data_IF_218875553897
#
_entry.id   IF_218875553897
#
_cell.length_a   1.000
_cell.length_b   1.000
_cell.length_c   1.000
_cell.angle_alpha   90.00
_cell.angle_beta   90.00
_cell.angle_gamma   90.00
#
_symmetry.space_group_name_H-M   'P 1'
#
loop_
_entity.id
_entity.type
_entity.pdbx_description
1 polymer ?
#
# COMPACT_ATOMS: atom_id res chain seq x y z
N UNK A 1 27.37 -3.48 47.64
CA UNK A 1 27.85 -4.88 47.80
C UNK A 1 27.14 -6.06 46.67
N UNK A 2 28.39 -5.50 45.65
CA UNK A 2 29.69 -6.35 45.02
C UNK A 2 29.26 -7.74 44.74
N UNK A 3 29.40 -8.33 43.23
CA UNK A 3 29.59 -9.77 43.17
C UNK A 3 29.55 -9.91 41.42
N UNK A 4 30.89 -9.52 41.37
CA UNK A 4 31.37 -9.65 39.71
C UNK A 4 31.48 -11.14 39.77
N UNK A 5 31.72 -12.12 38.87
CA UNK A 5 32.85 -13.39 38.27
C UNK A 5 32.85 -13.05 37.06
N UNK A 6 34.17 -12.66 36.69
CA UNK A 6 34.85 -13.11 35.34
C UNK A 6 35.54 -14.81 35.32
N UNK A 7 35.96 -14.80 34.45
CA UNK A 7 37.33 -15.87 34.51
C UNK A 7 36.61 -16.97 33.73
N UNK A 8 36.67 -17.72 32.36
CA UNK A 8 38.23 -18.23 32.32
C UNK A 8 37.73 -18.87 30.73
N UNK A 9 38.86 -18.65 30.07
CA UNK A 9 39.62 -19.29 28.63
C UNK A 9 39.45 -20.54 28.36
N UNK A 10 39.68 -20.90 27.02
CA UNK A 10 41.00 -21.83 27.02
C UNK A 10 39.99 -22.80 25.66
N UNK A 11 40.42 -22.72 24.60
CA UNK A 11 41.99 -23.60 23.51
C UNK A 11 40.70 -24.66 22.63
N UNK A 12 40.94 -24.73 21.56
CA UNK A 12 41.95 -24.98 20.26
C UNK A 12 41.81 -26.31 19.60
N UNK A 13 41.67 -26.06 18.12
CA UNK A 13 42.26 -27.11 17.31
C UNK A 13 40.72 -28.26 16.85
N UNK A 14 41.06 -28.98 15.60
CA UNK A 14 41.85 -29.41 14.64
C UNK A 14 41.03 -29.18 13.08
N UNK A 15 40.73 -28.73 11.82
CA UNK A 15 42.25 -28.94 11.20
C UNK A 15 42.36 -30.35 10.72
N UNK A 16 42.14 -30.29 8.87
CA UNK A 16 42.12 -31.46 7.86
C UNK A 16 41.00 -32.22 7.49
N UNK A 17 40.86 -31.99 6.47
CA UNK A 17 41.39 -32.22 4.93
C UNK A 17 40.61 -32.27 3.57
N UNK A 18 41.83 -31.72 2.77
CA UNK A 18 41.24 -31.55 1.03
C UNK A 18 41.04 -33.35 0.81
N UNK A 19 40.35 -32.94 -0.77
CA UNK A 19 40.72 -33.67 -1.86
C UNK A 19 39.59 -33.25 -2.51
N UNK A 20 40.21 -32.26 -3.89
CA UNK A 20 40.36 -32.47 -5.32
C UNK A 20 39.32 -32.63 -6.22
N UNK A 21 39.75 -32.31 -7.76
CA UNK A 21 38.81 -31.89 -8.73
C UNK A 21 38.10 -32.96 -9.49
N UNK A 22 36.97 -32.78 -10.15
CA UNK A 22 36.37 -33.17 -11.32
C UNK A 22 36.18 -31.74 -12.29
N UNK A 23 37.11 -31.87 -13.20
CA UNK A 23 36.41 -31.02 -13.91
C UNK A 23 35.64 -32.24 -15.28
N UNK A 24 34.25 -31.60 -15.42
CA UNK A 24 33.67 -31.88 -16.59
C UNK A 24 32.85 -30.86 -17.37
N UNK A 25 33.36 -31.02 -18.69
CA UNK A 25 33.45 -30.19 -19.89
C UNK A 25 31.42 -29.53 -19.93
N UNK A 26 31.72 -28.55 -20.05
CA UNK A 26 30.35 -27.87 -21.24
C UNK A 26 29.34 -28.78 -22.24
N UNK A 27 28.29 -28.43 -22.27
CA UNK A 27 27.58 -28.48 -22.82
C UNK A 27 27.15 -26.97 -23.12
N UNK A 28 27.39 -25.96 -24.06
CA UNK A 28 26.42 -25.45 -24.45
C UNK A 28 25.18 -25.46 -25.41
N UNK A 29 24.38 -25.07 -24.19
CA UNK A 29 23.01 -25.14 -25.13
C UNK A 29 23.11 -23.42 -24.78
N UNK A 30 22.33 -23.03 -25.96
CA UNK A 30 22.24 -21.18 -26.22
C UNK A 30 20.36 -21.04 -24.88
N UNK A 31 20.94 -19.80 -24.44
CA UNK A 31 19.83 -19.39 -23.57
C UNK A 31 21.07 -18.19 -22.85
N UNK A 32 21.44 -17.03 -23.43
CA UNK A 32 20.86 -16.21 -23.29
C UNK A 32 19.52 -15.30 -22.76
N UNK A 33 19.22 -16.05 -22.22
CA UNK A 33 17.94 -15.36 -21.41
C UNK A 33 18.38 -14.03 -20.98
N UNK A 34 18.17 -12.71 -21.57
CA UNK A 34 18.08 -11.51 -21.49
C UNK A 34 16.66 -11.41 -20.08
N UNK A 35 18.23 -11.03 -19.02
CA UNK A 35 17.11 -11.02 -17.92
C UNK A 35 16.65 -9.55 -17.68
N UNK A 36 15.83 -9.94 -18.35
CA UNK A 36 14.71 -8.48 -18.19
C UNK A 36 15.05 -7.91 -17.00
N UNK A 37 16.37 -7.37 -16.76
CA UNK A 37 16.14 -6.00 -15.73
C UNK A 37 14.97 -5.54 -15.48
N UNK A 38 13.66 -6.09 -15.31
CA UNK A 38 12.38 -5.03 -15.15
C UNK A 38 13.00 -3.93 -14.19
N UNK A 39 13.15 -2.62 -14.17
CA UNK A 39 13.80 -1.64 -13.07
C UNK A 39 12.78 -1.81 -12.13
N UNK A 40 13.73 -2.35 -11.13
CA UNK A 40 13.07 -2.34 -9.84
C UNK A 40 12.29 -0.84 -9.72
N UNK A 41 10.86 -1.37 -8.96
CA UNK A 41 9.75 -0.27 -8.96
C UNK A 41 10.21 0.71 -7.95
N UNK A 42 10.53 1.97 -7.92
CA UNK A 42 10.57 3.22 -6.76
C UNK A 42 9.73 2.69 -5.63
N UNK A 43 10.16 2.35 -4.51
CA UNK A 43 9.50 2.70 -3.36
C UNK A 43 8.57 3.69 -3.44
N UNK A 44 7.30 3.79 -3.09
CA UNK A 44 6.01 4.51 -2.68
C UNK A 44 5.79 4.15 -1.44
N UNK A 45 5.62 5.17 -0.22
CA UNK A 45 4.72 4.46 0.69
C UNK A 45 3.71 4.76 1.51
N UNK A 46 3.07 4.58 2.45
CA UNK A 46 2.37 5.15 2.24
C UNK A 46 1.72 6.20 2.81
N UNK A 47 2.90 6.64 3.62
CA UNK A 47 3.09 8.10 3.81
C UNK A 47 3.06 9.34 2.68
N UNK A 48 4.15 8.74 1.59
CA UNK A 48 4.12 8.97 0.71
C UNK A 48 2.77 9.58 -0.36
N UNK A 49 2.06 8.38 -0.04
CA UNK A 49 0.23 8.13 -0.55
C UNK A 49 -0.38 9.28 0.06
N UNK A 50 -0.19 9.80 1.34
CA UNK A 50 -0.69 10.38 2.16
C UNK A 50 -0.38 11.41 2.18
N UNK A 51 0.83 11.99 2.06
CA UNK A 51 1.74 13.51 1.37
C UNK A 51 0.83 13.33 -0.01
N UNK A 52 0.67 12.81 -0.80
CA UNK A 52 0.38 13.09 -2.60
C UNK A 52 -1.24 13.45 -2.13
N UNK A 53 -2.28 13.27 -1.01
CA UNK A 53 -3.58 13.73 -0.96
C UNK A 53 -3.77 14.66 -0.37
N UNK A 54 -2.51 14.87 1.23
CA UNK A 54 -2.47 16.08 1.32
C UNK A 54 -2.52 17.49 1.27
N UNK A 55 -1.94 17.16 0.25
CA UNK A 55 -1.03 18.37 -0.86
C UNK A 55 -2.49 19.26 -1.91
N UNK A 56 -3.65 18.52 -2.11
CA UNK A 56 -4.68 18.75 -2.56
C UNK A 56 -5.08 19.92 -1.65
N UNK A 57 -5.45 21.10 -2.43
CA UNK A 57 -6.37 22.68 -1.92
C UNK A 57 -7.33 21.71 -1.02
N UNK A 58 -7.59 22.42 0.02
CA UNK A 58 -8.78 22.17 1.11
C UNK A 58 -8.77 20.47 1.55
N UNK A 59 -7.67 19.59 1.60
CA UNK A 59 -7.51 18.69 2.52
C UNK A 59 -6.97 19.32 3.78
N UNK A 60 -7.95 18.37 5.00
CA UNK A 60 -7.25 19.02 6.47
C UNK A 60 -6.52 17.72 7.09
N UNK A 61 -6.20 17.11 6.77
CA UNK A 61 -5.64 15.90 7.01
C UNK A 61 -5.87 14.42 6.64
N UNK A 62 -4.61 13.66 5.81
CA UNK A 62 -5.26 12.36 5.19
C UNK A 62 -3.81 11.28 5.69
N UNK A 63 -4.41 10.38 6.03
CA UNK A 63 -3.55 9.38 6.61
C UNK A 63 -3.99 7.68 5.50
N UNK A 64 -2.47 7.37 5.34
CA UNK A 64 -3.03 5.87 4.47
C UNK A 64 -2.12 4.69 5.71
N UNK A 65 -2.24 3.86 5.51
CA UNK A 65 -1.91 2.62 6.31
C UNK A 65 -2.81 1.29 5.84
N UNK A 66 -1.93 -0.04 6.71
CA UNK A 66 -2.53 -1.48 6.64
C UNK A 66 -2.81 -1.67 8.04
N UNK A 67 -3.66 -2.75 8.32
CA UNK A 67 -4.21 -3.02 9.80
C UNK A 67 -4.99 -4.43 9.65
N UNK A 68 -4.81 -5.54 10.37
CA UNK A 68 -5.17 -7.13 10.23
C UNK A 68 -7.06 -6.45 10.54
N UNK A 69 -7.40 -7.55 9.91
CA UNK A 69 -8.76 -7.78 9.41
C UNK A 69 -9.41 -8.78 9.89
N UNK A 70 -9.33 -9.08 10.92
CA UNK A 70 -9.93 -10.26 11.43
C UNK A 70 -8.69 -11.56 12.15
N UNK A 71 -8.21 -12.07 10.69
CA UNK A 71 -7.03 -13.34 11.14
C UNK A 71 -5.57 -12.36 10.73
N UNK A 72 -4.21 -12.88 11.14
CA UNK A 72 -3.00 -12.23 10.92
C UNK A 72 -2.89 -12.45 9.52
N UNK A 73 -3.60 -13.03 8.49
CA UNK A 73 -2.98 -13.09 6.85
C UNK A 73 -3.82 -12.45 6.38
N UNK A 74 -4.94 -12.20 7.07
CA UNK A 74 -6.25 -11.10 6.25
C UNK A 74 -6.00 -9.72 6.84
N UNK A 75 -5.48 -8.67 5.55
CA UNK A 75 -4.75 -7.13 5.84
C UNK A 75 -5.77 -6.41 4.91
N UNK A 76 -5.66 -5.65 5.66
CA UNK A 76 -6.76 -4.37 4.71
C UNK A 76 -5.98 -3.50 4.52
N UNK A 77 -6.24 -2.25 3.82
CA UNK A 77 -5.75 -0.87 3.43
C UNK A 77 -6.64 -0.08 4.19
N UNK A 78 -6.23 0.98 4.58
CA UNK A 78 -6.85 1.92 5.06
C UNK A 78 -6.43 3.34 4.86
N UNK A 79 -7.83 4.43 4.37
CA UNK A 79 -7.40 5.68 3.78
C UNK A 79 -8.19 6.44 4.71
N UNK A 80 -7.78 7.58 5.83
CA UNK A 80 -8.63 8.52 6.13
C UNK A 80 -7.97 9.77 5.71
N UNK A 81 -9.46 10.13 4.89
CA UNK A 81 -8.83 11.64 4.83
C UNK A 81 -10.29 12.73 4.76
N UNK A 82 -9.41 13.91 5.46
CA UNK A 82 -10.76 14.99 5.99
C UNK A 82 -10.70 15.95 4.86
N UNK A 83 -11.81 17.21 4.80
CA UNK A 83 -11.41 17.84 4.16
C UNK A 83 -12.65 19.09 4.70
N UNK A 84 -12.28 20.44 4.34
CA UNK A 84 -12.86 21.70 4.93
C UNK A 84 -14.27 22.06 4.15
N UNK A 85 -14.50 22.93 4.67
CA UNK A 85 -15.98 22.89 4.45
C UNK A 85 -15.80 24.07 3.34
N UNK A 86 -16.87 23.54 2.17
CA UNK A 86 -16.67 24.07 1.12
C UNK A 86 -16.18 23.82 -0.21
N UNK A 87 -15.39 22.71 0.28
CA UNK A 87 -14.59 21.69 -0.83
C UNK A 87 -15.25 22.04 -1.68
N UNK A 88 -14.68 22.19 -3.15
CA UNK A 88 -14.92 22.44 -4.38
C UNK A 88 -15.15 21.63 -5.46
N UNK A 89 -14.13 20.47 -5.18
CA UNK A 89 -13.71 19.28 -6.37
C UNK A 89 -14.79 18.25 -5.79
N UNK A 90 -14.76 17.14 -7.03
CA UNK A 90 -16.09 16.61 -7.35
C UNK A 90 -15.35 15.12 -5.90
N UNK A 91 -16.00 14.96 -4.73
CA UNK A 91 -16.19 13.81 -4.37
C UNK A 91 -16.11 12.72 -4.56
N UNK A 92 -16.22 12.16 -5.59
CA UNK A 92 -16.60 10.60 -6.72
C UNK A 92 -14.78 10.76 -7.47
N UNK A 93 -14.35 12.05 -7.99
CA UNK A 93 -12.91 11.92 -8.02
C UNK A 93 -11.49 11.85 -7.07
N UNK A 94 -11.92 12.71 -6.18
CA UNK A 94 -11.47 12.95 -4.81
C UNK A 94 -10.97 11.12 -3.86
N UNK A 95 -11.70 10.55 -4.02
CA UNK A 95 -12.04 9.28 -3.91
C UNK A 95 -11.55 8.18 -4.33
N UNK A 96 -11.59 8.16 -5.78
CA UNK A 96 -11.23 7.49 -6.52
C UNK A 96 -9.36 7.85 -6.82
N UNK A 97 -9.28 9.50 -6.47
CA UNK A 97 -7.56 9.77 -6.60
C UNK A 97 -7.18 9.05 -4.93
N UNK A 98 -8.44 9.09 -3.57
CA UNK A 98 -7.35 8.38 -2.58
C UNK A 98 -7.06 6.71 -3.14
N UNK A 99 -8.29 6.09 -3.71
CA UNK A 99 -8.12 4.65 -3.80
C UNK A 99 -7.13 4.37 -4.53
N UNK A 100 -6.77 5.53 -5.63
CA UNK A 100 -5.51 5.17 -6.29
C UNK A 100 -4.42 5.16 -6.00
N UNK A 101 -4.35 6.44 -5.14
CA UNK A 101 -2.80 6.80 -4.62
C UNK A 101 -2.55 5.39 -3.06
N UNK A 102 -3.38 4.59 -2.55
CA UNK A 102 -3.07 3.73 -1.57
C UNK A 102 -2.77 2.21 -2.10
N UNK A 103 -3.65 2.13 -3.49
CA UNK A 103 -2.97 0.70 -3.59
C UNK A 103 -1.82 1.11 -4.45
N UNK A 104 -1.52 2.38 -5.11
CA UNK A 104 -0.30 2.47 -5.44
C UNK A 104 1.09 2.19 -4.05
N UNK A 105 1.00 2.05 -3.21
CA UNK A 105 1.80 2.11 -1.96
C UNK A 105 2.26 0.61 -1.93
N UNK A 106 3.36 0.65 -1.43
CA UNK A 106 4.21 -0.72 -1.28
C UNK A 106 4.95 -1.42 0.12
N UNK A 107 4.34 -0.24 1.16
CA UNK A 107 4.58 -1.23 2.35
C UNK A 107 4.21 -2.32 2.61
N UNK A 108 3.01 -2.70 2.66
CA UNK A 108 2.05 -4.29 2.86
C UNK A 108 0.87 -4.13 1.89
N UNK A 109 1.13 -5.38 1.09
CA UNK A 109 0.38 -5.62 0.16
C UNK A 109 -1.08 -6.20 1.44
N UNK A 110 -2.29 -5.43 0.87
CA UNK A 110 -3.93 -6.08 1.16
C UNK A 110 -3.70 -7.43 0.89
N UNK A 111 -4.51 -8.10 1.49
CA UNK A 111 -5.17 -9.51 1.30
C UNK A 111 -6.77 -9.55 1.04
N UNK A 112 -7.37 -8.20 1.65
CA UNK A 112 -9.18 -8.76 1.79
C UNK A 112 -9.76 -7.63 1.38
N UNK A 113 -9.61 -6.35 1.73
CA UNK A 113 -10.20 -4.88 1.60
C UNK A 113 -9.34 -3.96 1.33
N UNK A 114 -9.83 -3.07 0.37
CA UNK A 114 -9.95 -1.26 0.82
C UNK A 114 -10.85 -0.69 1.38
N UNK A 115 -10.66 -0.22 2.25
CA UNK A 115 -11.47 0.98 3.44
C UNK A 115 -11.02 2.28 3.23
N UNK A 116 -12.02 3.20 2.63
CA UNK A 116 -11.73 4.51 2.84
C UNK A 116 -13.18 5.55 3.53
N UNK A 117 -12.22 6.11 4.25
CA UNK A 117 -13.16 7.15 5.52
C UNK A 117 -13.00 8.12 4.63
N UNK A 118 -13.67 8.96 4.37
CA UNK A 118 -13.87 10.61 3.31
C UNK A 118 -14.94 10.95 4.48
N UNK A 119 -14.75 12.45 4.99
CA UNK A 119 -14.87 13.33 5.09
C UNK A 119 -15.05 14.64 4.38
N UNK A 120 -16.11 15.29 4.35
CA UNK A 120 -16.12 16.58 3.88
C UNK A 120 -16.85 17.65 5.06
N UNK A 121 -16.15 18.37 5.62
CA UNK A 121 -16.86 18.73 6.60
C UNK A 121 -18.15 20.01 6.43
N UNK A 122 -19.28 19.43 7.03
CA UNK A 122 -20.37 20.20 6.41
C UNK A 122 -21.45 19.42 5.30
N UNK A 123 -21.35 18.27 5.00
CA UNK A 123 -21.01 17.46 3.83
C UNK A 123 -21.56 16.06 4.25
N UNK A 124 -22.81 15.36 3.82
CA UNK A 124 -23.22 14.19 3.99
C UNK A 124 -22.77 13.31 2.81
N UNK A 125 -21.61 12.79 2.73
CA UNK A 125 -21.34 11.43 1.61
C UNK A 125 -21.98 9.99 2.23
N UNK A 126 -22.50 10.06 0.75
CA UNK A 126 -22.91 8.44 0.89
C UNK A 126 -21.82 8.09 0.00
N UNK A 127 -20.71 7.46 0.36
CA UNK A 127 -19.56 6.85 0.08
C UNK A 127 -19.70 5.58 -0.59
N UNK A 128 -21.00 4.73 -0.42
CA UNK A 128 -21.03 3.97 -1.51
C UNK A 128 -21.59 4.28 -2.98
N UNK A 129 -22.46 4.94 -2.83
CA UNK A 129 -23.19 5.68 -4.30
C UNK A 129 -21.86 6.08 -4.69
N UNK A 130 -20.66 7.28 -4.21
CA UNK A 130 -19.60 7.78 -4.73
C UNK A 130 -19.05 6.43 -5.39
N UNK A 131 -18.49 5.26 -4.15
CA UNK A 131 -17.46 4.30 -4.88
C UNK A 131 -18.13 3.44 -6.05
N UNK A 132 -19.78 3.32 -5.95
CA UNK A 132 -20.06 2.57 -7.32
C UNK A 132 -20.68 3.59 -8.48
N UNK A 133 -20.27 5.38 -8.79
CA UNK A 133 -20.46 6.18 -9.48
C UNK A 133 -18.62 5.72 -10.17
N UNK A 134 -17.37 5.70 -9.60
CA UNK A 134 -16.27 5.55 -10.21
C UNK A 134 -16.07 3.78 -10.54
N UNK A 135 -17.35 2.92 -10.49
CA UNK A 135 -17.56 1.68 -11.00
C UNK A 135 -16.57 0.48 -9.95
N UNK A 136 -16.39 0.91 -8.42
CA UNK A 136 -16.16 0.06 -7.61
C UNK A 136 -17.32 0.15 -6.77
N UNK A 137 -17.67 -1.14 -6.97
CA UNK A 137 -18.89 -1.47 -6.21
C UNK A 137 -18.31 -2.02 -4.61
N UNK A 138 -18.78 -0.52 -3.77
CA UNK A 138 -18.26 -0.71 -2.18
C UNK A 138 -19.90 -1.10 -1.64
N UNK A 139 -19.53 -1.91 0.09
CA UNK A 139 -20.21 -2.12 1.06
C UNK A 139 -19.87 -0.97 2.25
N UNK A 140 -21.20 -0.60 3.10
CA UNK A 140 -20.58 0.36 3.99
C UNK A 140 -20.20 -1.02 5.08
N UNK A 141 -19.65 -0.63 5.99
CA UNK A 141 -19.29 -1.52 7.50
C UNK A 141 -20.37 -1.67 8.42
N UNK A 142 -20.91 -2.94 7.99
CA UNK A 142 -22.27 -3.65 8.34
C UNK A 142 -22.08 -3.49 10.01
N UNK A 143 -20.42 -3.19 10.92
CA UNK A 143 -20.49 -3.22 12.33
C UNK A 143 -20.57 -2.17 12.64
N UNK A 144 -20.40 -0.74 11.78
CA UNK A 144 -20.65 0.52 12.24
C UNK A 144 -21.29 1.36 11.35
N UNK A 145 -23.09 1.46 11.23
CA UNK A 145 -24.02 1.90 10.71
C UNK A 145 -23.92 3.52 10.47
N UNK A 146 -23.09 4.30 11.60
CA UNK A 146 -22.59 5.22 11.22
C UNK A 146 -21.10 5.68 10.79
N UNK A 147 -20.40 4.67 10.51
CA UNK A 147 -18.49 4.56 9.88
C UNK A 147 -19.39 5.47 8.33
N UNK A 148 -18.45 6.67 8.47
CA UNK A 148 -18.17 7.54 7.04
C UNK A 148 -17.22 7.04 5.92
N UNK A 149 -17.30 5.42 6.34
CA UNK A 149 -16.12 4.42 5.25
C UNK A 149 -17.41 3.77 4.26
N UNK A 150 -16.22 3.05 3.53
CA UNK A 150 -17.04 2.40 2.52
C UNK A 150 -15.32 1.53 2.06
N UNK A 151 -15.67 -0.12 1.81
CA UNK A 151 -15.10 -1.03 1.78
C UNK A 151 -15.31 -1.47 0.90
N UNK A 152 -14.45 -1.91 -0.09
CA UNK A 152 -14.43 -2.61 -1.47
C UNK A 152 -13.65 -3.32 -1.42
N UNK A 153 -13.62 -4.62 -1.81
CA UNK A 153 -12.81 -5.85 -2.28
C UNK A 153 -11.70 -5.58 -3.33
N UNK A 154 -10.59 -6.66 -2.32
CA UNK A 154 -9.46 -5.86 -3.44
C UNK A 154 -9.30 -6.52 -4.27
N UNK A 155 -9.98 -7.61 -4.62
CA UNK A 155 -10.39 -8.20 -6.21
C UNK A 155 -10.94 -7.39 -7.29
N UNK A 156 -11.50 -5.94 -6.67
CA UNK A 156 -12.30 -5.51 -7.74
C UNK A 156 -12.15 -4.21 -7.72
N UNK A 157 -10.92 -3.77 -6.87
CA UNK A 157 -9.75 -2.89 -7.06
C UNK A 157 -8.58 -2.83 -8.19
N UNK A 158 -8.37 -4.33 -8.19
CA UNK A 158 -7.71 -5.20 -8.97
C UNK A 158 -8.03 -5.20 -10.13
N UNK A 159 -9.29 -5.93 -10.20
CA UNK A 159 -9.84 -5.58 -12.04
C UNK A 159 -10.20 -4.17 -12.31
N UNK A 160 -10.18 -2.86 -11.31
CA UNK A 160 -10.55 -1.19 -12.15
C UNK A 160 -8.84 -1.01 -12.48
N UNK A 161 -7.94 -1.08 -11.52
CA UNK A 161 -6.72 -0.37 -11.41
C UNK A 161 -5.21 -1.09 -11.72
N UNK A 162 -5.45 -2.90 -12.01
CA UNK A 162 -4.63 -3.46 -12.51
C UNK A 162 -4.12 -4.28 -10.76
N UNK A 163 -2.96 -5.21 -10.83
CA UNK A 163 -1.87 -5.60 -9.85
C UNK A 163 -1.82 -4.78 -8.65
N UNK A 164 -1.64 -4.71 -7.68
CA UNK A 164 -0.78 -4.16 -6.65
C UNK A 164 1.05 -4.57 -6.74
N UNK A 165 1.55 -3.77 -6.13
CA UNK A 165 1.44 -2.28 -6.21
C UNK A 165 0.46 -1.74 -7.71
N UNK A 166 -0.79 -0.56 -7.67
CA UNK A 166 -0.87 0.05 -8.81
C UNK A 166 -0.08 0.72 -9.14
N UNK A 167 -0.06 1.91 -10.51
CA UNK A 167 0.29 3.05 -11.12
C UNK A 167 0.22 4.09 -10.17
N UNK A 168 1.63 5.20 -9.65
CA UNK A 168 0.88 6.33 -9.19
C UNK A 168 0.24 7.36 -9.58
N UNK A 169 -0.88 7.75 -9.54
CA UNK A 169 -1.83 8.34 -10.18
C UNK A 169 -1.42 9.94 -10.12
N UNK A 170 -1.18 10.94 -10.93
CA UNK A 170 -1.41 12.10 -11.08
C UNK A 170 -2.19 12.65 -10.18
N UNK A 171 -2.29 13.89 -9.72
CA UNK A 171 -3.67 14.46 -9.13
C UNK A 171 -4.58 15.11 -10.31
N UNK A 172 -5.64 14.96 -10.39
CA UNK A 172 -6.44 15.40 -11.49
C UNK A 172 -6.76 17.00 -11.57
N UNK A 173 -6.57 17.52 -12.29
CA UNK A 173 -6.90 18.99 -12.77
C UNK A 173 -7.80 19.79 -12.02
N UNK A 174 -8.68 18.72 -11.77
CA UNK A 174 -10.15 19.22 -11.46
C UNK A 174 -9.87 19.26 -9.71
N UNK A 175 -8.89 18.84 -8.67
CA UNK A 175 -8.96 18.71 -7.97
C UNK A 175 -8.27 20.14 -7.14
N UNK A 176 -7.81 20.97 -8.40
CA UNK A 176 -7.70 22.11 -7.38
C UNK A 176 -5.91 22.00 -8.09
N UNK A 177 -5.28 21.19 -8.82
CA UNK A 177 -3.84 21.36 -8.83
C UNK A 177 -3.55 21.98 -10.12
N UNK A 178 -2.93 23.41 -10.14
CA UNK A 178 -2.20 23.79 -11.70
C UNK A 178 -1.28 23.52 -11.94
N UNK A 179 -1.03 22.67 -13.03
CA UNK A 179 -0.09 22.47 -13.14
C UNK A 179 1.30 23.70 -12.90
#
# INVERSE_FOLDING_TARGET
>A
MTGRTVVTRTVLLCLTALFASSMLAACSFGGTGRGSSEPARAEYSHVQAAEAVAQLPGITSAEIATSTDGLPSQVKLLAWVSAEAGYSANPAELLEYIIRQAWSSTDQRPTTTVRVELGIEGQDLDLVALAAEIGLPGTVDQNNKNDWSVRIPVDDVAAAYGAWPGEIPPPPASLGVSE
#
